data_IF_776537795152
#
_entry.id   IF_776537795152
#
_cell.length_a   1.000
_cell.length_b   1.000
_cell.length_c   1.000
_cell.angle_alpha   90.00
_cell.angle_beta   90.00
_cell.angle_gamma   90.00
#
_symmetry.space_group_name_H-M   'P 1'
#
loop_
_entity.id
_entity.type
_entity.pdbx_description
1 polymer ?
#
# COMPACT_ATOMS: atom_id res chain seq x y z
N UNK A 1 -46.01 7.07 15.17
CA UNK A 1 -46.30 7.43 13.95
C UNK A 1 -45.74 8.86 13.41
N UNK A 2 -44.64 8.58 13.03
CA UNK A 2 -44.44 9.18 11.72
C UNK A 2 -43.43 8.41 10.80
N UNK A 3 -44.41 9.25 9.66
CA UNK A 3 -43.51 8.35 8.11
C UNK A 3 -43.19 9.50 7.78
N UNK A 4 -41.71 9.19 6.86
CA UNK A 4 -41.18 10.04 5.47
C UNK A 4 -40.63 11.25 5.91
N UNK A 5 -39.27 11.50 5.18
CA UNK A 5 -39.00 10.96 3.90
C UNK A 5 -37.67 11.26 3.95
N UNK A 6 -36.87 10.96 2.89
CA UNK A 6 -35.62 10.47 2.40
C UNK A 6 -34.86 11.80 2.84
N UNK A 7 -33.10 11.88 2.19
CA UNK A 7 -32.59 12.11 1.17
C UNK A 7 -31.03 12.57 2.00
N UNK A 8 -29.78 12.11 1.90
CA UNK A 8 -29.09 13.09 1.63
C UNK A 8 -27.68 11.66 1.84
N UNK A 9 -27.56 10.30 0.99
CA UNK A 9 -26.36 9.84 0.56
C UNK A 9 -25.31 10.52 0.06
N UNK A 10 -24.34 11.19 0.81
CA UNK A 10 -23.58 11.57 0.23
C UNK A 10 -22.40 10.35 0.04
N UNK A 11 -22.27 10.33 -1.33
CA UNK A 11 -21.67 9.23 -2.45
C UNK A 11 -20.10 9.46 -1.54
N UNK A 12 -19.74 8.68 -0.68
CA UNK A 12 -17.93 8.73 -1.00
C UNK A 12 -17.85 8.46 -2.27
N UNK A 13 -17.38 9.16 -3.31
CA UNK A 13 -16.80 9.34 -4.02
C UNK A 13 -15.30 8.20 -4.62
N UNK A 14 -15.84 7.45 -4.51
CA UNK A 14 -14.57 6.38 -5.26
C UNK A 14 -13.60 6.93 -6.02
N UNK A 15 -12.35 6.93 -5.94
CA UNK A 15 -11.72 7.61 -6.46
C UNK A 15 -11.84 6.93 -8.41
N UNK A 16 -12.33 7.99 -9.33
CA UNK A 16 -12.80 7.83 -10.51
C UNK A 16 -11.37 7.01 -11.34
N UNK A 17 -11.51 5.95 -11.34
CA UNK A 17 -10.43 4.93 -12.00
C UNK A 17 -10.41 5.59 -13.49
N UNK A 18 -9.39 6.48 -13.52
CA UNK A 18 -9.37 6.59 -14.92
C UNK A 18 -8.32 6.12 -15.49
N UNK A 19 -9.05 5.07 -16.58
CA UNK A 19 -8.55 3.98 -17.68
C UNK A 19 -7.40 4.47 -18.50
N UNK A 20 -6.20 5.23 -17.00
CA UNK A 20 -5.26 5.93 -18.12
C UNK A 20 -3.67 4.96 -18.07
N UNK A 21 -3.47 4.63 -19.49
CA UNK A 21 -2.33 3.52 -19.41
C UNK A 21 -1.19 3.90 -17.76
N UNK A 22 -0.88 2.52 -17.24
CA UNK A 22 0.13 2.78 -15.98
C UNK A 22 0.87 3.55 -16.76
N UNK A 23 1.61 4.44 -16.01
CA UNK A 23 2.74 5.08 -16.00
C UNK A 23 4.07 4.01 -16.27
N UNK A 24 4.89 4.40 -16.74
CA UNK A 24 5.86 3.73 -17.54
C UNK A 24 7.04 3.14 -15.91
N UNK A 25 6.34 3.82 -15.00
CA UNK A 25 7.35 3.65 -13.48
C UNK A 25 6.03 2.16 -13.15
N UNK A 26 5.31 2.68 -12.67
CA UNK A 26 4.33 1.54 -12.42
C UNK A 26 3.68 -0.10 -12.99
N UNK A 27 4.08 0.52 -14.45
CA UNK A 27 3.73 -0.66 -15.60
C UNK A 27 5.44 -1.92 -14.96
N UNK A 28 6.45 -1.23 -14.98
CA UNK A 28 7.24 -1.77 -15.15
C UNK A 28 7.83 -2.47 -13.37
N UNK A 29 6.88 -1.72 -12.11
CA UNK A 29 7.19 -2.27 -11.13
C UNK A 29 5.66 -3.54 -11.54
N UNK A 30 4.99 -3.45 -12.02
CA UNK A 30 3.88 -4.45 -12.29
C UNK A 30 4.16 -5.64 -12.69
N UNK A 31 5.23 -5.48 -14.24
CA UNK A 31 5.72 -6.56 -14.63
C UNK A 31 6.85 -7.43 -14.10
N UNK A 32 7.25 -6.63 -12.71
CA UNK A 32 8.39 -7.18 -12.27
C UNK A 32 9.66 -6.78 -12.71
N UNK A 33 9.69 -5.86 -13.75
CA UNK A 33 10.98 -5.16 -14.40
C UNK A 33 11.43 -4.33 -13.55
N UNK A 34 12.03 -4.74 -12.55
CA UNK A 34 13.10 -3.83 -11.08
C UNK A 34 13.85 -2.61 -11.83
N UNK A 35 14.76 -3.25 -12.90
CA UNK A 35 15.63 -2.20 -13.34
C UNK A 35 14.96 -1.48 -14.39
N UNK A 36 14.43 -1.48 -14.94
CA UNK A 36 13.29 -0.77 -16.04
C UNK A 36 12.69 0.30 -15.03
N UNK A 37 12.02 -0.31 -13.78
CA UNK A 37 11.74 0.88 -12.85
C UNK A 37 12.46 1.65 -11.91
N UNK A 38 13.52 1.15 -11.76
CA UNK A 38 14.58 2.32 -10.97
C UNK A 38 15.37 2.84 -12.29
N UNK A 39 15.42 2.76 -13.29
CA UNK A 39 15.49 3.72 -14.46
C UNK A 39 14.17 5.24 -14.90
N UNK A 40 12.96 4.45 -14.87
CA UNK A 40 12.14 5.31 -14.51
C UNK A 40 12.44 6.23 -13.15
N UNK A 41 12.52 5.75 -12.27
CA UNK A 41 12.75 6.55 -11.06
C UNK A 41 13.83 7.89 -11.18
N UNK A 42 15.10 7.24 -11.95
CA UNK A 42 15.94 7.70 -11.71
C UNK A 42 16.60 8.05 -10.88
N UNK A 43 17.65 9.55 -10.29
CA UNK A 43 18.09 9.29 -9.68
C UNK A 43 17.04 10.21 -8.05
N UNK A 44 16.42 11.37 -8.74
CA UNK A 44 15.62 12.02 -7.57
C UNK A 44 14.24 11.29 -7.63
N UNK A 45 13.44 10.61 -8.15
CA UNK A 45 12.29 9.67 -8.20
C UNK A 45 11.48 11.05 -8.51
N UNK A 46 11.87 12.54 -8.98
CA UNK A 46 11.03 13.81 -9.32
C UNK A 46 10.21 12.92 -10.39
N UNK A 47 8.83 13.15 -10.59
CA UNK A 47 8.04 12.80 -11.33
C UNK A 47 7.50 11.40 -11.58
N UNK A 48 7.73 10.70 -10.48
CA UNK A 48 6.79 9.24 -10.55
C UNK A 48 5.86 9.39 -9.77
N UNK A 49 4.99 8.96 -10.14
CA UNK A 49 3.51 8.89 -9.68
C UNK A 49 3.49 7.07 -8.73
N UNK A 50 3.42 7.58 -7.18
CA UNK A 50 3.32 6.58 -6.27
C UNK A 50 1.87 6.56 -6.02
N UNK A 51 1.48 6.98 -5.78
CA UNK A 51 -0.18 7.23 -5.69
C UNK A 51 -1.22 6.46 -6.84
N UNK A 52 -0.53 5.63 -8.20
CA UNK A 52 -1.39 4.92 -8.88
C UNK A 52 -1.27 3.13 -8.17
N UNK A 53 -2.29 2.58 -8.61
CA UNK A 53 -2.92 1.67 -8.06
C UNK A 53 -3.74 0.94 -9.44
N UNK A 54 -3.53 -0.56 -9.41
CA UNK A 54 -3.96 -1.27 -10.21
C UNK A 54 -5.27 -1.75 -10.13
N UNK A 55 -6.16 -2.91 -10.86
CA UNK A 55 -7.28 -3.04 -10.86
C UNK A 55 -8.20 -3.68 -9.61
N UNK A 56 -7.03 -4.10 -8.64
CA UNK A 56 -7.31 -4.50 -7.47
C UNK A 56 -6.89 -3.73 -6.38
N UNK A 57 -6.98 -2.04 -6.58
CA UNK A 57 -6.45 -1.38 -5.81
C UNK A 57 -4.46 -1.53 -5.36
N UNK A 58 -3.90 -2.47 -5.34
CA UNK A 58 -2.40 -2.79 -5.32
C UNK A 58 -1.81 -1.54 -6.01
N UNK A 59 -1.33 -0.75 -4.97
CA UNK A 59 -0.43 0.49 -4.97
C UNK A 59 1.24 -0.32 -5.55
N UNK A 60 2.59 0.33 -5.51
CA UNK A 60 3.49 -0.18 -6.10
C UNK A 60 4.00 -1.11 -5.02
N UNK A 61 4.20 -0.27 -3.53
CA UNK A 61 4.49 -0.81 -2.37
C UNK A 61 3.63 -3.00 -2.14
N UNK A 62 2.20 -2.90 -2.65
CA UNK A 62 1.68 -4.22 -2.56
C UNK A 62 2.38 -5.04 -3.49
N UNK A 63 3.05 -4.33 -4.55
CA UNK A 63 3.50 -5.10 -5.84
C UNK A 63 5.15 -5.77 -5.60
N UNK A 64 5.32 -5.16 -5.20
CA UNK A 64 6.69 -5.01 -4.59
C UNK A 64 6.88 -5.80 -3.21
N UNK A 65 5.54 -5.88 -2.32
CA UNK A 65 5.48 -7.08 -0.99
C UNK A 65 5.17 -8.22 -1.86
N UNK A 66 4.49 -8.75 -2.69
CA UNK A 66 4.46 -9.98 -3.27
C UNK A 66 5.26 -10.03 -4.28
N UNK A 67 6.18 -9.80 -4.64
CA UNK A 67 7.60 -10.18 -5.34
C UNK A 67 7.81 -11.76 -4.37
N UNK A 68 8.16 -12.89 -5.80
CA UNK A 68 8.44 -14.09 -5.01
C UNK A 68 10.18 -13.76 -4.65
N UNK A 69 10.69 -12.97 -5.34
CA UNK A 69 12.21 -12.82 -5.32
C UNK A 69 12.63 -11.91 -4.75
N UNK A 70 13.18 -11.53 -3.78
CA UNK A 70 13.99 -9.93 -3.22
C UNK A 70 15.53 -9.96 -3.48
N UNK A 71 15.75 -10.18 -4.45
CA UNK A 71 17.20 -9.60 -4.77
C UNK A 71 17.57 -7.96 -4.81
N UNK A 72 18.71 -7.60 -4.65
CA UNK A 72 19.37 -6.44 -4.74
C UNK A 72 18.86 -5.38 -4.93
N UNK A 73 18.00 -5.66 -5.91
CA UNK A 73 17.33 -4.30 -7.38
C UNK A 73 16.20 -4.28 -6.45
N UNK A 74 15.33 -5.19 -6.34
CA UNK A 74 14.06 -5.34 -5.64
C UNK A 74 14.15 -4.49 -4.16
N UNK A 75 15.21 -4.99 -3.40
CA UNK A 75 15.59 -4.06 -2.01
C UNK A 75 15.55 -2.68 -2.75
N UNK A 76 16.96 -2.47 -3.43
CA UNK A 76 17.08 -1.17 -3.60
C UNK A 76 15.40 -0.10 -4.17
N UNK A 77 14.85 -0.48 -5.01
CA UNK A 77 13.63 -0.18 -5.41
C UNK A 77 12.69 0.07 -3.90
N UNK A 78 12.37 -1.04 -3.46
CA UNK A 78 11.58 -0.95 -2.04
C UNK A 78 11.75 0.20 -1.26
N UNK A 79 13.00 0.45 -0.80
CA UNK A 79 14.28 1.52 0.07
C UNK A 79 13.50 2.84 -0.83
N UNK A 80 13.84 3.06 -2.05
CA UNK A 80 13.04 4.28 -2.58
C UNK A 80 11.51 4.87 -2.76
N UNK A 81 10.57 3.71 -2.63
CA UNK A 81 9.08 3.74 -2.86
C UNK A 81 9.06 4.19 -1.22
N UNK A 82 9.23 3.53 -0.55
CA UNK A 82 9.33 3.45 1.17
C UNK A 82 9.51 4.86 1.86
N UNK A 83 10.65 5.62 1.60
CA UNK A 83 11.45 6.55 1.77
C UNK A 83 10.41 8.02 1.09
N UNK A 84 9.76 7.54 -0.26
CA UNK A 84 8.84 8.72 -1.01
C UNK A 84 7.81 8.52 -0.05
N UNK A 85 6.84 7.77 0.42
CA UNK A 85 5.82 7.67 -0.01
C UNK A 85 5.15 7.48 1.49
N UNK A 86 4.82 8.54 2.20
CA UNK A 86 4.27 8.74 3.32
C UNK A 86 2.96 8.08 3.55
N UNK A 87 2.17 8.38 2.54
CA UNK A 87 0.36 8.22 2.43
C UNK A 87 0.44 6.81 1.96
N UNK A 88 1.33 6.12 1.26
CA UNK A 88 1.19 4.57 0.53
C UNK A 88 1.10 3.94 1.75
N UNK A 89 1.90 4.49 2.65
CA UNK A 89 2.66 3.50 3.77
C UNK A 89 1.14 2.70 4.72
N UNK A 90 -0.22 3.74 4.66
CA UNK A 90 -1.46 3.45 5.14
C UNK A 90 -2.46 2.79 4.22
N UNK A 91 -1.35 3.19 2.66
CA UNK A 91 -3.03 2.20 1.57
C UNK A 91 -3.15 1.19 2.20
N UNK A 92 -4.83 0.82 1.58
CA UNK A 92 -4.92 -0.24 1.46
C UNK A 92 -5.88 -0.64 0.25
N UNK A 93 -5.24 -2.17 -0.23
CA UNK A 93 -6.29 -2.43 -1.80
C UNK A 93 -7.72 -2.76 -1.28
N UNK A 94 -8.19 -3.23 -2.22
CA UNK A 94 -9.56 -3.57 -2.50
C UNK A 94 -9.96 -4.34 -1.60
N UNK A 95 -9.26 -5.52 -0.79
CA UNK A 95 -9.03 -6.38 -0.16
C UNK A 95 -9.10 -6.37 1.34
N UNK A 96 -9.04 -5.27 1.95
CA UNK A 96 -8.53 -4.04 2.97
C UNK A 96 -7.02 -4.27 3.18
N UNK A 97 -6.40 -4.91 2.33
CA UNK A 97 -4.82 -5.40 3.67
C UNK A 97 -3.46 -4.02 2.57
N UNK A 98 -2.76 -3.52 3.49
CA UNK A 98 -1.96 -2.96 3.65
C UNK A 98 -0.66 -3.72 3.11
N UNK A 99 0.34 -3.26 2.18
CA UNK A 99 1.44 -3.75 1.89
C UNK A 99 2.08 -4.82 2.82
N UNK A 100 2.30 -4.44 4.53
CA UNK A 100 2.75 -5.34 5.00
C UNK A 100 1.82 -6.59 5.67
N UNK A 101 0.76 -6.21 5.30
CA UNK A 101 -0.58 -7.71 5.31
C UNK A 101 0.11 -8.71 4.31
N UNK A 102 0.29 -7.71 2.66
CA UNK A 102 0.56 -8.69 1.57
C UNK A 102 1.82 -9.51 1.98
N UNK A 103 2.89 -8.73 2.11
CA UNK A 103 4.35 -9.03 2.94
C UNK A 103 4.30 -10.55 3.71
N UNK A 104 3.28 -10.30 4.61
CA UNK A 104 3.43 -11.36 5.99
C UNK A 104 2.90 -12.55 5.53
N UNK A 105 1.24 -12.36 4.58
CA UNK A 105 0.90 -13.20 3.87
C UNK A 105 1.60 -14.45 3.18
N UNK A 106 2.47 -13.35 3.06
CA UNK A 106 3.64 -14.31 1.70
C UNK A 106 5.07 -15.07 2.25
N UNK A 107 5.28 -14.65 3.78
CA UNK A 107 6.28 -14.62 4.61
C UNK A 107 8.03 -14.24 4.06
N UNK A 108 7.28 -12.84 3.28
CA UNK A 108 8.61 -12.12 2.92
C UNK A 108 8.93 -11.48 3.97
N UNK A 109 10.06 -12.06 4.42
CA UNK A 109 10.71 -11.65 5.81
C UNK A 109 11.47 -10.42 5.74
N UNK A 110 12.28 -10.44 4.47
CA UNK A 110 13.16 -9.77 3.81
C UNK A 110 12.43 -8.22 3.62
N UNK A 111 11.78 -7.69 3.05
CA UNK A 111 10.58 -6.96 2.96
C UNK A 111 9.75 -6.57 4.70
N UNK A 112 9.75 -7.43 5.39
CA UNK A 112 9.24 -6.65 6.57
C UNK A 112 10.42 -6.11 7.43
N UNK A 113 11.58 -6.92 7.44
CA UNK A 113 12.79 -6.68 8.08
C UNK A 113 13.12 -5.49 7.47
N UNK A 114 13.18 -5.25 6.16
CA UNK A 114 13.62 -3.94 5.17
C UNK A 114 12.54 -2.67 6.08
N UNK A 115 11.60 -2.35 6.00
CA UNK A 115 10.58 -2.20 6.13
C UNK A 115 10.65 -1.51 7.97
N UNK A 116 10.79 -2.07 8.96
CA UNK A 116 11.58 -1.80 9.96
C UNK A 116 12.09 -1.18 10.26
N UNK A 117 13.56 -1.32 9.51
CA UNK A 117 14.90 -1.00 9.65
C UNK A 117 14.69 0.64 8.83
N UNK A 118 13.97 0.59 7.93
CA UNK A 118 14.28 2.03 7.42
C UNK A 118 12.79 3.45 7.33
N UNK A 119 11.66 2.67 8.41
CA UNK A 119 10.57 2.84 9.09
C UNK A 119 10.59 2.33 10.35
N UNK A 120 11.05 2.57 11.35
CA UNK A 120 10.94 2.19 12.86
C UNK A 120 9.68 2.64 13.61
N UNK A 121 8.88 3.21 13.01
CA UNK A 121 7.31 3.67 13.12
C UNK A 121 6.43 2.78 13.05
N UNK A 122 6.70 1.76 11.67
CA UNK A 122 6.20 0.30 11.66
C UNK A 122 6.10 -0.63 12.72
N UNK A 123 7.32 -0.61 13.47
CA UNK A 123 7.33 -1.67 14.79
C UNK A 123 6.44 -2.19 15.50
N UNK A 124 5.50 -1.03 15.76
CA UNK A 124 4.27 -1.27 16.39
C UNK A 124 3.19 -2.31 15.63
N UNK A 125 3.55 -2.32 14.57
CA UNK A 125 2.15 -3.10 13.78
C UNK A 125 2.91 -4.43 13.94
N UNK A 126 3.68 -4.77 13.61
CA UNK A 126 4.41 -6.34 13.94
C UNK A 126 4.42 -6.90 15.88
N UNK A 127 4.26 -6.18 16.95
CA UNK A 127 3.46 -6.75 18.10
C UNK A 127 2.44 -7.61 18.50
N UNK A 128 2.21 -8.33 18.80
CA UNK A 128 0.90 -9.01 19.57
C UNK A 128 0.11 -7.62 19.84
N UNK A 129 -0.98 -8.09 19.18
CA UNK A 129 -2.29 -6.85 19.98
C UNK A 129 -2.03 -6.91 21.16
N UNK A 130 -1.88 -7.60 21.97
CA UNK A 130 -1.95 -7.79 24.19
C UNK A 130 -0.76 -6.47 24.40
N UNK A 131 -0.40 -5.49 24.18
CA UNK A 131 0.33 -4.18 24.31
C UNK A 131 -0.04 -3.20 24.06
N UNK A 132 -1.60 -2.56 23.50
CA UNK A 132 -1.67 -1.40 22.99
C UNK A 132 -2.92 -0.68 23.60
N UNK A 133 -2.45 0.59 25.08
CA UNK A 133 -3.02 1.00 25.03
C UNK A 133 -1.93 2.25 24.65
N UNK A 134 -2.85 3.01 23.83
CA UNK A 134 -2.54 4.45 23.35
C UNK A 134 -2.61 4.67 22.38
N UNK A 135 -3.23 5.58 21.43
CA UNK A 135 -3.53 5.54 19.86
C UNK A 135 -2.25 5.92 19.03
N UNK A 136 -2.57 4.99 18.03
CA UNK A 136 -2.30 5.18 16.14
C UNK A 136 -3.32 4.58 15.76
N UNK A 137 -3.74 5.91 15.14
CA UNK A 137 -4.57 5.66 13.88
C UNK A 137 -3.49 5.35 12.32
N UNK A 138 -3.28 4.35 12.56
CA UNK A 138 -2.67 3.25 11.25
C UNK A 138 -3.42 2.01 10.89
N UNK A 139 -4.38 1.46 11.29
CA UNK A 139 -5.31 0.69 11.09
C UNK A 139 -6.13 0.91 10.37
N UNK A 140 -5.93 0.34 8.98
CA UNK A 140 -7.08 0.39 7.93
C UNK A 140 -8.24 0.14 8.38
N UNK A 141 -9.00 0.76 8.76
CA UNK A 141 -10.46 0.52 9.15
C UNK A 141 -11.06 0.17 8.51
N UNK A 142 -11.28 -1.44 8.79
CA UNK A 142 -12.64 -2.23 8.23
C UNK A 142 -13.84 -1.65 8.44
N UNK A 143 -14.57 -0.92 7.56
CA UNK A 143 -15.80 -0.63 8.34
C UNK A 143 -16.48 -2.01 8.09
N UNK A 144 -16.51 -2.70 9.02
CA UNK A 144 -17.19 -4.26 9.11
C UNK A 144 -18.37 -4.06 10.12
N UNK A 145 -19.25 -3.97 9.03
CA UNK A 145 -20.69 -4.14 9.48
C UNK A 145 -20.85 -5.78 9.85
N UNK A 146 -20.76 -5.76 11.10
CA UNK A 146 -21.26 -7.22 11.42
C UNK A 146 -22.88 -7.17 11.72
N UNK A 147 -23.32 -8.05 10.89
CA UNK A 147 -25.57 -7.86 11.13
C UNK A 147 -25.04 -8.60 11.98
N UNK A 148 -25.62 -9.12 12.95
CA UNK A 148 -26.03 -10.17 13.95
C UNK A 148 -27.23 -11.05 13.41
#
# INVERSE_FOLDING_TARGET
MCKESCANHGHAESPVRRETAPSSFFAAVQSRDFEGALKSWGTSGEGVDLAEVDAKGESSLHLLARSKKYDDTCAALFAKVLAAASEILSHCNDAGQSFLHCAAGRLNCRILAQAVSECPQLAPLFVPWSSWVIGQNVICSRGDEWEE
#
